data_IF_126899392360
#
_entry.id   IF_126899392360
#
_cell.length_a   1.000
_cell.length_b   1.000
_cell.length_c   1.000
_cell.angle_alpha   90.00
_cell.angle_beta   90.00
_cell.angle_gamma   90.00
#
_symmetry.space_group_name_H-M   'P 1'
#
loop_
_entity.id
_entity.type
_entity.pdbx_description
1 polymer ?
#
# COMPACT_ATOMS: atom_id res chain seq x y z
N UNK A 1 -21.77 -9.64 17.21
CA UNK A 1 -20.57 -8.61 16.91
C UNK A 1 -20.33 -8.51 15.69
N UNK A 2 -19.32 -9.33 14.99
CA UNK A 2 -19.12 -9.54 13.69
C UNK A 2 -19.67 -9.43 12.71
N UNK A 3 -21.08 -10.14 12.64
CA UNK A 3 -21.85 -9.96 11.67
C UNK A 3 -22.78 -8.35 11.79
N UNK A 4 -23.04 -8.04 12.35
CA UNK A 4 -23.20 -6.87 12.46
C UNK A 4 -22.61 -5.22 11.99
N UNK A 5 -21.25 -5.35 12.10
CA UNK A 5 -19.98 -4.73 11.63
C UNK A 5 -20.02 -4.86 10.20
N UNK A 6 -20.04 -5.83 9.80
CA UNK A 6 -20.10 -6.67 8.55
C UNK A 6 -21.10 -5.95 7.78
N UNK A 7 -21.87 -6.35 8.45
CA UNK A 7 -23.74 -5.86 7.86
C UNK A 7 -23.61 -4.12 7.62
N UNK A 8 -22.96 -3.35 8.72
CA UNK A 8 -23.36 -1.93 8.57
C UNK A 8 -21.81 -1.24 7.76
N UNK A 9 -20.89 -1.98 7.86
CA UNK A 9 -19.91 -1.49 7.18
C UNK A 9 -20.38 -1.63 5.32
N UNK A 10 -20.96 -3.03 4.73
CA UNK A 10 -21.40 -3.29 3.93
C UNK A 10 -22.71 -1.73 3.29
N UNK A 11 -23.63 -1.58 3.90
CA UNK A 11 -24.60 -0.97 3.84
C UNK A 11 -23.96 0.79 3.68
N UNK A 12 -23.13 0.97 4.35
CA UNK A 12 -22.05 2.19 4.17
C UNK A 12 -21.60 2.24 2.67
N UNK A 13 -20.84 1.13 2.53
CA UNK A 13 -20.03 1.25 1.21
C UNK A 13 -21.01 1.14 0.18
N UNK A 14 -22.25 0.70 0.24
CA UNK A 14 -23.37 0.53 -0.86
C UNK A 14 -23.59 2.34 -1.12
N UNK A 15 -23.68 2.73 0.16
CA UNK A 15 -24.16 4.05 0.55
C UNK A 15 -23.10 5.02 -0.28
N UNK A 16 -22.31 4.64 0.43
CA UNK A 16 -20.73 5.74 -0.40
C UNK A 16 -20.60 5.32 -2.00
N UNK A 17 -21.05 4.46 -2.18
CA UNK A 17 -20.59 4.39 -3.70
C UNK A 17 -21.70 4.78 -4.95
N UNK A 18 -22.57 5.77 -3.96
CA UNK A 18 -23.67 6.79 -5.00
C UNK A 18 -22.81 7.78 -4.94
N UNK A 19 -22.09 7.85 -3.95
CA UNK A 19 -21.22 9.33 -3.59
C UNK A 19 -19.56 9.47 -4.26
N UNK A 20 -19.61 8.20 -4.21
CA UNK A 20 -17.74 8.19 -4.89
C UNK A 20 -17.33 9.38 -6.35
N UNK A 21 -18.53 9.33 -7.03
CA UNK A 21 -18.51 10.81 -7.67
C UNK A 21 -17.56 12.04 -7.52
N UNK A 22 -17.76 12.23 -5.69
CA UNK A 22 -17.18 13.22 -5.19
C UNK A 22 -16.36 12.93 -4.31
N UNK A 23 -15.30 14.09 -5.24
CA UNK A 23 -13.62 14.02 -4.76
C UNK A 23 -13.36 13.82 -3.39
N UNK A 24 -14.82 15.04 -2.32
CA UNK A 24 -13.86 14.75 -1.14
C UNK A 24 -14.68 13.17 -0.59
N UNK A 25 -15.83 12.50 -0.66
CA UNK A 25 -15.89 11.42 -0.45
C UNK A 25 -14.83 10.56 -0.56
N UNK A 26 -14.44 10.48 -1.47
CA UNK A 26 -13.31 9.67 -2.06
C UNK A 26 -12.11 9.94 -1.12
N UNK A 27 -11.70 11.36 -0.68
CA UNK A 27 -10.58 11.36 -0.01
C UNK A 27 -10.38 11.15 1.32
N UNK A 28 -11.93 11.60 1.77
CA UNK A 28 -12.67 11.04 3.27
C UNK A 28 -12.23 9.52 3.42
N UNK A 29 -12.83 8.09 1.98
CA UNK A 29 -13.09 7.08 2.36
C UNK A 29 -10.76 6.57 2.31
N UNK A 30 -10.28 7.08 1.72
CA UNK A 30 -8.57 6.89 1.60
C UNK A 30 -8.04 7.67 2.31
N UNK A 31 -8.48 8.33 3.19
CA UNK A 31 -7.35 9.03 3.86
C UNK A 31 -5.99 8.56 4.55
N UNK A 32 -6.35 7.55 5.32
CA UNK A 32 -5.37 6.46 5.58
C UNK A 32 -4.19 5.85 5.14
N UNK A 33 -4.76 5.64 3.86
CA UNK A 33 -4.13 4.69 2.59
C UNK A 33 -3.36 5.80 1.76
N UNK A 34 -3.74 7.35 1.35
CA UNK A 34 -3.26 7.97 0.69
C UNK A 34 -3.64 9.29 1.10
N UNK A 35 -2.83 10.20 0.60
CA UNK A 35 -3.07 12.09 0.75
C UNK A 35 -4.40 12.41 -0.04
N UNK A 36 -4.22 12.02 -1.61
CA UNK A 36 -4.91 12.41 -2.45
C UNK A 36 -5.82 11.33 -3.06
N UNK A 37 -6.70 10.61 -2.10
CA UNK A 37 -7.96 10.10 -2.46
C UNK A 37 -8.75 10.37 -3.40
N UNK A 38 -8.66 11.76 -3.89
CA UNK A 38 -9.73 12.30 -4.62
C UNK A 38 -9.24 11.96 -6.23
N UNK A 39 -8.06 11.89 -6.52
CA UNK A 39 -7.40 11.47 -7.85
C UNK A 39 -7.62 10.11 -8.17
N UNK A 40 -8.20 9.38 -6.94
CA UNK A 40 -8.52 7.83 -7.55
C UNK A 40 -9.93 8.00 -8.25
N UNK A 41 -10.05 7.31 -9.31
CA UNK A 41 -11.19 7.36 -10.42
C UNK A 41 -12.58 6.40 -9.82
N UNK A 42 -13.65 7.19 -9.66
CA UNK A 42 -14.38 6.36 -9.32
C UNK A 42 -14.98 5.17 -9.30
N UNK A 43 -14.77 4.61 -10.91
CA UNK A 43 -14.65 3.48 -11.23
C UNK A 43 -13.88 2.64 -10.53
N UNK A 44 -12.75 2.80 -10.08
CA UNK A 44 -11.60 2.10 -9.96
C UNK A 44 -11.91 1.75 -8.61
N UNK A 45 -12.00 2.57 -7.97
CA UNK A 45 -12.50 2.91 -6.61
C UNK A 45 -13.53 1.69 -6.40
N UNK A 46 -14.52 1.60 -6.52
CA UNK A 46 -15.94 1.04 -7.17
C UNK A 46 -14.99 -0.71 -7.59
N UNK A 47 -14.76 -0.85 -8.01
CA UNK A 47 -13.73 -2.06 -8.18
C UNK A 47 -13.15 -2.54 -7.20
N UNK A 48 -12.32 -1.34 -6.86
CA UNK A 48 -11.53 -2.14 -5.66
C UNK A 48 -12.28 -2.48 -3.98
N UNK A 49 -13.25 -1.93 -4.08
CA UNK A 49 -14.34 -1.83 -2.55
C UNK A 49 -14.65 -3.67 -3.39
N UNK A 50 -15.42 -3.71 -4.57
CA UNK A 50 -16.36 -5.30 -5.18
C UNK A 50 -14.76 -6.02 -4.61
N UNK A 51 -13.80 -6.07 -5.31
CA UNK A 51 -12.94 -7.31 -5.13
C UNK A 51 -13.01 -7.21 -3.67
N UNK A 52 -12.33 -6.52 -2.69
CA UNK A 52 -12.01 -6.50 -1.20
C UNK A 52 -13.53 -7.44 -1.05
N UNK A 53 -14.48 -7.08 -1.08
CA UNK A 53 -15.98 -7.66 -0.49
C UNK A 53 -16.16 -9.44 -1.16
N UNK A 54 -15.74 -9.65 -2.56
CA UNK A 54 -15.45 -10.72 -2.91
C UNK A 54 -14.23 -11.98 -2.86
N UNK A 55 -13.37 -11.22 -1.93
CA UNK A 55 -12.08 -12.28 -1.47
C UNK A 55 -12.24 -12.82 -0.17
N UNK A 56 -12.21 -13.82 -0.78
CA UNK A 56 -12.53 -15.00 0.15
C UNK A 56 -11.61 -15.87 1.37
N UNK A 57 -10.28 -15.81 0.66
CA UNK A 57 -8.93 -15.65 1.08
C UNK A 57 -8.77 -14.53 2.72
N UNK A 58 -9.28 -13.46 2.15
CA UNK A 58 -9.23 -12.55 3.42
C UNK A 58 -9.20 -12.41 4.66
N UNK A 59 -10.69 -13.38 5.13
CA UNK A 59 -10.71 -13.55 7.10
C UNK A 59 -9.49 -14.61 7.51
N UNK A 60 -8.88 -15.52 6.61
CA UNK A 60 -7.66 -16.28 6.89
C UNK A 60 -6.65 -16.14 6.71
N UNK A 61 -6.09 -14.95 5.72
CA UNK A 61 -5.37 -13.70 5.91
C UNK A 61 -5.22 -13.13 6.81
N UNK A 62 -6.27 -12.60 7.61
CA UNK A 62 -6.29 -11.92 8.84
C UNK A 62 -5.88 -12.08 10.07
N UNK A 63 -6.32 -13.94 9.70
CA UNK A 63 -6.43 -14.62 11.35
C UNK A 63 -5.12 -14.95 11.23
N UNK A 64 -4.34 -14.95 10.00
CA UNK A 64 -2.89 -16.14 10.20
C UNK A 64 -1.64 -14.44 10.17
N UNK A 65 -1.73 -13.33 10.15
CA UNK A 65 -1.21 -12.18 10.12
C UNK A 65 0.01 -12.49 11.53
N UNK A 66 -0.79 -12.53 12.59
CA UNK A 66 -0.39 -12.58 14.09
C UNK A 66 0.84 -13.69 14.51
N UNK A 67 0.55 -14.69 13.33
CA UNK A 67 1.33 -16.36 13.31
C UNK A 67 2.48 -16.33 12.54
N UNK A 68 2.17 -15.94 11.28
CA UNK A 68 3.54 -15.84 10.57
C UNK A 68 5.11 -15.35 10.95
N UNK A 69 5.01 -14.31 12.14
CA UNK A 69 6.06 -13.87 12.85
C UNK A 69 6.97 -12.73 11.53
N UNK A 70 8.05 -12.41 12.06
CA UNK A 70 8.96 -11.48 11.17
C UNK A 70 9.60 -12.10 9.76
N UNK A 71 9.66 -11.37 9.04
CA UNK A 71 10.57 -11.85 7.93
C UNK A 71 11.53 -12.89 7.85
N UNK A 72 12.46 -13.56 7.52
CA UNK A 72 13.54 -14.20 7.77
C UNK A 72 14.53 -13.24 7.31
N UNK A 73 15.58 -13.22 7.22
CA UNK A 73 16.83 -12.43 7.17
C UNK A 73 17.18 -13.01 5.82
N UNK A 74 17.46 -11.79 4.50
CA UNK A 74 17.34 -11.50 3.01
C UNK A 74 18.58 -11.05 2.85
N UNK A 75 19.39 -11.49 2.08
CA UNK A 75 20.74 -10.94 1.38
C UNK A 75 20.16 -10.72 0.07
N UNK A 76 20.35 -9.84 -0.58
CA UNK A 76 19.88 -9.72 -2.00
C UNK A 76 21.13 -9.95 -2.86
N UNK A 77 22.53 -9.83 -2.33
CA UNK A 77 23.35 -10.13 -3.47
C UNK A 77 23.70 -9.06 -4.14
N UNK A 78 23.93 -9.45 -5.24
CA UNK A 78 23.96 -8.22 -6.85
C UNK A 78 22.66 -7.74 -7.29
N UNK A 79 21.74 -8.18 -6.73
CA UNK A 79 20.20 -8.26 -7.69
C UNK A 79 20.16 -6.64 -6.91
N UNK A 80 19.66 -5.43 -7.81
CA UNK A 80 19.41 -4.39 -7.64
C UNK A 80 18.12 -4.06 -6.82
N UNK A 81 17.78 -3.95 -5.19
CA UNK A 81 16.65 -4.17 -4.67
C UNK A 81 16.76 -2.52 -4.20
N UNK A 82 15.39 -1.69 -4.01
CA UNK A 82 15.31 -0.89 -3.83
C UNK A 82 13.89 -0.83 -2.74
N UNK A 83 14.03 -0.35 -1.53
CA UNK A 83 12.90 -0.14 -0.45
C UNK A 83 12.21 1.17 -0.29
N UNK A 84 11.43 1.65 -0.72
CA UNK A 84 10.99 2.69 -1.03
C UNK A 84 9.62 2.77 0.36
N UNK A 85 10.01 3.61 1.42
CA UNK A 85 8.80 3.78 2.37
C UNK A 85 8.14 4.66 2.14
N UNK A 86 6.74 5.26 2.17
CA UNK A 86 5.85 6.28 2.67
C UNK A 86 5.75 7.02 3.10
N UNK A 87 6.32 8.35 3.50
CA UNK A 87 6.98 9.07 5.14
C UNK A 87 5.23 9.33 5.58
N UNK A 88 4.70 9.60 5.18
CA UNK A 88 2.57 9.49 5.39
C UNK A 88 2.36 8.31 5.66
N UNK A 89 2.44 6.87 5.51
CA UNK A 89 2.20 5.46 5.41
C UNK A 89 1.68 5.58 6.88
N UNK A 90 0.12 5.65 6.89
CA UNK A 90 -0.84 5.29 8.10
C UNK A 90 -1.73 3.68 8.25
N UNK A 91 -0.96 2.95 6.88
CA UNK A 91 -1.55 1.79 7.20
C UNK A 91 -0.42 0.72 7.61
N UNK A 92 0.84 0.74 7.15
CA UNK A 92 1.82 0.15 7.70
C UNK A 92 3.28 1.46 8.26
N UNK A 93 3.18 2.02 9.12
CA UNK A 93 4.01 2.98 9.53
C UNK A 93 5.11 2.16 9.38
N UNK A 94 6.24 3.39 9.27
CA UNK A 94 7.67 3.06 8.92
C UNK A 94 8.45 2.37 10.57
N UNK A 95 8.41 2.97 11.68
CA UNK A 95 8.58 2.51 12.71
C UNK A 95 8.48 0.99 13.52
N UNK A 96 7.05 0.93 13.09
CA UNK A 96 6.34 -0.39 13.63
C UNK A 96 6.56 -1.45 12.47
N UNK A 97 6.69 -1.24 10.96
CA UNK A 97 6.92 -2.25 9.83
C UNK A 97 8.38 -2.13 9.54
N UNK A 98 8.69 -0.89 8.64
CA UNK A 98 9.75 -0.52 8.06
C UNK A 98 11.07 -0.97 8.46
N UNK A 99 11.28 -0.11 9.39
CA UNK A 99 12.51 -0.12 10.36
C UNK A 99 12.89 -2.16 10.65
N UNK A 100 11.71 -2.36 10.90
CA UNK A 100 12.31 -4.27 11.18
C UNK A 100 12.80 -4.81 10.13
N UNK A 101 11.96 -4.64 8.76
CA UNK A 101 11.65 -5.27 7.69
C UNK A 101 13.19 -4.79 7.32
N UNK A 102 13.73 -3.70 6.87
CA UNK A 102 15.40 -3.12 6.65
C UNK A 102 16.15 -3.62 7.19
N UNK A 103 15.89 -3.82 8.90
CA UNK A 103 17.04 -4.63 9.52
C UNK A 103 17.83 -6.04 9.35
N UNK A 104 16.18 -6.71 8.54
CA UNK A 104 16.13 -8.12 7.92
C UNK A 104 16.75 -7.51 6.16
N UNK A 105 16.96 -7.64 5.30
CA UNK A 105 17.37 -7.15 4.27
C UNK A 105 18.53 -6.35 3.62
N UNK A 106 19.68 -7.35 3.58
CA UNK A 106 21.29 -6.61 3.54
C UNK A 106 21.17 -6.36 1.95
N UNK A 107 21.95 -5.47 1.72
CA UNK A 107 22.30 -5.29 0.30
C UNK A 107 21.12 -4.37 -0.04
N UNK A 108 20.35 -4.22 0.23
CA UNK A 108 18.86 -3.36 -0.43
C UNK A 108 19.28 -1.83 -0.17
N UNK A 109 18.91 -0.87 -1.37
CA UNK A 109 18.93 0.64 -1.09
C UNK A 109 18.09 1.02 -0.14
N UNK A 110 17.60 1.64 0.65
CA UNK A 110 16.32 1.93 1.53
C UNK A 110 16.37 3.46 1.40
N UNK A 111 15.25 4.00 1.13
CA UNK A 111 14.76 5.29 0.96
C UNK A 111 13.41 5.74 1.63
N UNK A 112 12.92 6.48 1.73
CA UNK A 112 11.87 7.55 2.07
C UNK A 112 11.16 8.20 0.78
N UNK A 113 9.92 7.87 0.75
CA UNK A 113 8.85 9.01 -0.17
C UNK A 113 8.63 9.61 0.27
N UNK A 114 8.97 11.56 0.19
CA UNK A 114 8.47 12.31 0.92
C UNK A 114 7.30 12.50 0.39
N UNK A 115 6.19 13.22 1.05
CA UNK A 115 4.50 13.44 0.94
C UNK A 115 3.47 12.85 0.01
N UNK A 116 3.67 11.53 0.73
CA UNK A 116 2.73 10.76 0.14
C UNK A 116 2.51 9.48 1.22
N UNK A 117 1.39 9.12 0.57
CA UNK A 117 0.68 7.46 1.91
C UNK A 117 0.76 6.50 1.03
N UNK A 118 0.35 5.40 1.90
CA UNK A 118 0.42 3.57 1.45
C UNK A 118 0.50 3.22 -0.20
N UNK A 119 -0.29 3.80 -0.54
CA UNK A 119 -0.61 3.83 -2.12
C UNK A 119 -0.02 4.75 -2.71
N UNK A 120 1.29 5.47 -2.90
CA UNK A 120 1.91 6.45 -3.46
C UNK A 120 1.62 6.73 -5.40
N UNK A 121 0.97 5.91 -5.64
CA UNK A 121 1.37 6.17 -7.10
C UNK A 121 -0.43 7.19 -7.18
N UNK A 122 -0.81 7.16 -6.37
CA UNK A 122 -2.16 8.26 -6.55
C UNK A 122 -1.74 9.78 -5.85
N UNK A 123 -0.69 9.69 -5.12
CA UNK A 123 0.02 11.03 -4.79
C UNK A 123 0.94 11.48 -5.41
N UNK A 124 1.77 10.73 -5.97
CA UNK A 124 3.10 11.06 -6.48
C UNK A 124 3.37 10.11 -7.39
N UNK A 125 2.69 9.90 -8.72
CA UNK A 125 2.92 9.15 -9.39
C UNK A 125 4.37 9.06 -10.20
N UNK A 126 5.29 10.39 -10.39
CA UNK A 126 6.29 10.79 -11.06
C UNK A 126 7.34 9.90 -10.02
N UNK A 127 7.22 10.44 -8.64
CA UNK A 127 8.33 9.94 -7.46
C UNK A 127 8.56 8.35 -7.87
N UNK A 128 7.12 7.56 -8.21
CA UNK A 128 7.09 6.32 -7.93
C UNK A 128 8.22 6.45 -9.43
N UNK A 129 7.96 6.52 -10.88
CA UNK A 129 8.11 5.97 -11.90
C UNK A 129 9.99 6.53 -11.77
N UNK A 130 10.15 7.61 -11.16
CA UNK A 130 11.71 7.76 -11.04
C UNK A 130 12.71 7.18 -10.35
N UNK A 131 11.80 6.33 -9.24
CA UNK A 131 12.58 4.98 -8.58
C UNK A 131 12.42 3.92 -9.13
N UNK A 132 11.54 3.75 -9.19
CA UNK A 132 11.39 2.48 -10.79
C UNK A 132 12.58 2.47 -11.80
N UNK A 133 12.86 3.45 -12.10
CA UNK A 133 13.72 3.90 -13.57
C UNK A 133 15.21 3.86 -12.57
N UNK A 134 15.26 4.26 -11.79
CA UNK A 134 16.48 4.45 -11.05
C UNK A 134 17.08 3.19 -10.37
N UNK A 135 16.13 1.98 -10.26
CA UNK A 135 16.29 0.76 -9.52
C UNK A 135 16.63 0.06 -10.98
N UNK A 136 16.15 0.20 -11.75
CA UNK A 136 16.37 -0.64 -12.91
C UNK A 136 17.67 -0.21 -14.21
N UNK A 137 17.90 1.12 -14.09
CA UNK A 137 19.26 1.29 -14.50
C UNK A 137 20.33 0.62 -13.78
N UNK A 138 20.69 0.87 -12.47
CA UNK A 138 21.19 -0.13 -11.73
C UNK A 138 21.79 -1.47 -12.15
N UNK A 139 20.51 -2.26 -12.38
CA UNK A 139 20.42 -3.01 -13.01
C UNK A 139 20.66 -3.15 -13.98
N UNK A 140 20.85 -2.87 -15.06
CA UNK A 140 21.34 -2.54 -16.34
C UNK A 140 23.41 -2.17 -16.44
N UNK A 141 23.63 -1.63 -15.51
CA UNK A 141 24.80 -1.81 -15.20
C UNK A 141 25.69 -2.44 -14.47
N UNK A 142 25.08 -3.28 -13.86
CA UNK A 142 25.56 -4.56 -13.35
C UNK A 142 25.71 -5.73 -14.16
N UNK A 143 24.76 -6.00 -15.24
CA UNK A 143 24.71 -6.84 -16.24
C UNK A 143 25.92 -6.65 -16.89
N UNK A 144 27.11 -7.46 -17.31
CA UNK A 144 27.89 -7.73 -18.06
C UNK A 144 28.06 -7.81 -19.84
#
# INVERSE_FOLDING_TARGET
MFRIVFAVVTVLMVISALFLRFGFVRRLLNKQAMLHGDRVPPAELKGALNAIRNTKIMPRLLANIGETGPIQPLDVGDTPVTIAWAEKDLVIPYETFGRPILARVTGARALTMPGVGHVPMYDDPEQVVDIILQTTTQAEAVTP
#
